data_IF_806001301823
#
_entry.id   IF_806001301823
#
_cell.length_a   1.000
_cell.length_b   1.000
_cell.length_c   1.000
_cell.angle_alpha   90.00
_cell.angle_beta   90.00
_cell.angle_gamma   90.00
#
_symmetry.space_group_name_H-M   'P 1'
#
loop_
_entity.id
_entity.type
_entity.pdbx_description
1 polymer ?
#
# COMPACT_ATOMS: atom_id res chain seq x y z
N UNK A 1 -4.01 -18.35 -11.87
CA UNK A 1 -2.98 -18.86 -11.13
C UNK A 1 -3.45 -20.25 -10.12
N UNK A 2 -4.09 -20.64 -9.82
CA UNK A 2 -4.28 -21.66 -8.74
C UNK A 2 -4.37 -22.73 -10.02
N UNK A 3 -3.10 -23.66 -10.24
CA UNK A 3 -3.62 -25.09 -11.01
C UNK A 3 -3.90 -26.42 -10.28
N UNK A 4 -5.02 -27.10 -10.38
CA UNK A 4 -5.31 -28.17 -9.68
C UNK A 4 -4.78 -29.45 -9.74
N UNK A 5 -3.98 -29.58 -10.71
CA UNK A 5 -3.23 -30.34 -10.63
C UNK A 5 -1.51 -30.43 -10.30
N UNK A 6 -1.50 -31.37 -9.49
CA UNK A 6 -0.59 -31.18 -8.30
C UNK A 6 -0.23 -33.48 -8.04
N UNK A 7 1.40 -33.15 -7.85
CA UNK A 7 1.50 -34.51 -7.03
C UNK A 7 1.40 -34.90 -5.67
N UNK A 8 0.73 -35.99 -5.19
CA UNK A 8 -0.06 -36.05 -4.33
C UNK A 8 0.31 -37.49 -3.75
N UNK A 9 1.34 -38.06 -2.67
CA UNK A 9 1.45 -38.86 -2.01
C UNK A 9 0.86 -39.25 -0.65
N UNK A 10 0.51 -40.54 -0.06
CA UNK A 10 0.11 -40.82 1.33
C UNK A 10 1.10 -40.61 2.16
N UNK A 11 1.25 -40.05 2.84
CA UNK A 11 2.18 -39.86 4.24
C UNK A 11 3.19 -41.47 4.81
N UNK A 12 2.36 -42.63 4.80
CA UNK A 12 2.82 -43.89 5.07
C UNK A 12 3.51 -44.81 4.18
N UNK A 13 3.25 -44.26 2.99
CA UNK A 13 4.12 -45.06 1.64
C UNK A 13 5.81 -44.79 2.28
N UNK A 14 6.56 -45.79 1.66
CA UNK A 14 7.82 -45.26 1.55
C UNK A 14 8.21 -44.93 0.25
N UNK A 15 9.53 -43.69 0.00
CA UNK A 15 10.23 -43.11 -1.43
C UNK A 15 9.80 -43.83 -2.46
N UNK A 16 10.69 -45.30 -2.22
CA UNK A 16 10.45 -45.60 -3.33
C UNK A 16 9.12 -46.23 -4.30
N UNK A 17 8.15 -45.96 -3.26
CA UNK A 17 6.65 -46.26 -3.66
C UNK A 17 6.29 -45.09 -4.30
N UNK A 18 6.56 -44.14 -3.24
CA UNK A 18 5.85 -42.62 -3.77
C UNK A 18 6.52 -42.54 -5.12
N UNK A 19 7.97 -42.38 -5.45
CA UNK A 19 8.32 -42.46 -6.65
C UNK A 19 7.70 -43.40 -7.94
N UNK A 20 7.11 -44.41 -7.74
CA UNK A 20 6.82 -45.28 -8.82
C UNK A 20 5.47 -44.55 -8.98
N UNK A 21 4.70 -44.23 -7.95
CA UNK A 21 3.62 -43.50 -8.13
C UNK A 21 3.46 -42.01 -8.93
N UNK A 22 4.33 -41.46 -9.21
CA UNK A 22 4.49 -40.15 -9.59
C UNK A 22 5.06 -40.40 -10.97
N UNK A 23 5.92 -41.35 -11.29
CA UNK A 23 6.43 -41.86 -12.69
C UNK A 23 4.92 -42.26 -13.26
N UNK A 24 3.82 -42.93 -12.84
CA UNK A 24 2.91 -43.21 -13.06
C UNK A 24 1.60 -42.06 -13.62
N UNK A 25 1.80 -41.46 -12.85
CA UNK A 25 0.81 -40.41 -12.54
C UNK A 25 1.12 -39.12 -14.14
N UNK A 26 2.31 -39.42 -14.67
CA UNK A 26 2.71 -38.55 -15.73
C UNK A 26 2.28 -36.54 -15.33
N UNK A 27 2.82 -36.19 -14.33
CA UNK A 27 2.26 -34.98 -14.10
C UNK A 27 4.03 -34.30 -14.23
N UNK A 28 3.83 -33.40 -15.18
CA UNK A 28 4.59 -32.25 -16.23
C UNK A 28 4.90 -31.57 -14.99
N UNK A 29 5.99 -30.89 -15.16
CA UNK A 29 6.44 -29.34 -14.05
C UNK A 29 5.62 -29.16 -13.05
N UNK A 30 6.35 -29.50 -11.86
CA UNK A 30 6.35 -29.87 -10.60
C UNK A 30 7.50 -29.62 -9.71
N UNK A 31 7.83 -28.58 -8.78
CA UNK A 31 8.79 -28.48 -7.55
C UNK A 31 8.76 -29.60 -6.69
N UNK A 32 7.15 -29.34 -5.45
CA UNK A 32 7.11 -30.10 -4.46
C UNK A 32 6.42 -31.10 -4.81
N UNK A 33 6.40 -32.27 -4.10
CA UNK A 33 5.18 -33.33 -4.04
C UNK A 33 4.60 -33.68 -2.39
N UNK A 34 3.57 -33.21 -2.47
CA UNK A 34 2.46 -33.06 -1.30
C UNK A 34 1.90 -34.09 -0.59
N UNK A 35 2.20 -34.19 0.79
CA UNK A 35 1.86 -35.44 1.47
C UNK A 35 0.51 -35.24 1.89
N UNK A 36 -0.72 -36.11 1.94
CA UNK A 36 -1.52 -36.01 2.13
C UNK A 36 -1.99 -37.39 3.11
N UNK A 37 -2.75 -36.99 4.19
CA UNK A 37 -3.73 -38.23 4.78
C UNK A 37 -5.14 -38.47 3.86
N UNK A 38 -5.59 -39.72 4.29
CA UNK A 38 -6.22 -40.90 3.37
C UNK A 38 -8.43 -40.01 3.35
N UNK A 39 -7.85 -38.53 4.08
CA UNK A 39 -9.24 -37.51 3.81
C UNK A 39 -8.90 -36.52 3.09
N UNK A 40 -7.76 -36.32 2.04
CA UNK A 40 -7.28 -35.73 1.69
C UNK A 40 -6.75 -34.48 2.29
N UNK A 41 -6.13 -34.33 3.22
CA UNK A 41 -5.74 -33.32 4.23
C UNK A 41 -4.37 -33.03 3.68
N UNK A 42 -3.71 -32.42 3.83
CA UNK A 42 -2.19 -31.73 3.74
C UNK A 42 -1.84 -32.01 5.01
N UNK A 43 -0.35 -32.60 4.83
CA UNK A 43 0.19 -33.05 6.05
C UNK A 43 1.87 -32.77 6.18
N UNK A 44 1.85 -31.96 4.71
CA UNK A 44 3.40 -31.44 4.59
C UNK A 44 3.71 -31.59 3.05
N UNK A 45 5.16 -31.62 2.85
CA UNK A 45 5.45 -31.44 1.24
C UNK A 45 7.21 -32.27 1.41
N UNK A 46 7.68 -32.66 0.58
CA UNK A 46 8.88 -33.56 0.14
C UNK A 46 9.71 -32.66 -1.00
N UNK A 47 10.73 -32.13 -1.19
CA UNK A 47 11.48 -32.06 -2.61
C UNK A 47 11.57 -33.08 -3.59
N UNK A 48 11.73 -33.01 -4.39
CA UNK A 48 12.30 -34.00 -5.85
C UNK A 48 13.45 -34.62 -5.15
N UNK A 49 14.83 -33.78 -5.01
CA UNK A 49 16.03 -33.87 -3.98
C UNK A 49 15.77 -34.66 -2.98
N UNK A 50 14.74 -34.28 -1.98
CA UNK A 50 14.97 -34.97 -0.89
C UNK A 50 14.58 -36.80 -1.58
N UNK A 51 13.17 -36.58 -2.33
CA UNK A 51 12.81 -38.22 -2.45
C UNK A 51 14.04 -39.05 -3.74
N UNK A 52 15.09 -38.28 -3.92
CA UNK A 52 16.14 -38.85 -5.04
C UNK A 52 17.05 -39.50 -3.85
N UNK A 53 17.89 -38.75 -3.09
CA UNK A 53 18.99 -38.91 -2.13
C UNK A 53 18.07 -39.83 -1.14
N UNK A 54 17.03 -40.07 -0.15
CA UNK A 54 16.82 -41.00 0.11
C UNK A 54 16.34 -42.19 0.12
N UNK A 55 16.87 -43.24 1.05
CA UNK A 55 16.69 -44.42 0.95
C UNK A 55 15.21 -45.15 0.79
N UNK A 56 15.30 -45.61 -0.79
CA UNK A 56 13.54 -46.32 -1.22
C UNK A 56 12.91 -46.78 0.18
N UNK A 57 13.37 -47.45 1.23
CA UNK A 57 13.03 -47.84 1.80
C UNK A 57 12.07 -46.78 3.55
N UNK A 58 12.82 -45.87 3.28
CA UNK A 58 12.30 -44.67 4.33
C UNK A 58 11.03 -44.47 4.24
N UNK A 59 10.03 -43.96 5.07
CA UNK A 59 8.70 -43.86 4.92
C UNK A 59 8.75 -42.11 4.70
N UNK A 60 7.56 -41.67 3.80
CA UNK A 60 7.46 -40.15 3.66
C UNK A 60 7.41 -39.29 4.64
N UNK A 61 6.52 -40.28 5.51
CA UNK A 61 6.44 -39.19 6.82
C UNK A 61 7.66 -38.91 8.18
N UNK A 62 8.65 -39.71 7.47
CA UNK A 62 10.06 -39.00 8.18
C UNK A 62 10.94 -37.78 7.56
N UNK A 63 10.50 -37.67 6.28
CA UNK A 63 11.52 -36.69 5.47
C UNK A 63 10.53 -35.31 5.24
N UNK A 64 9.14 -35.80 5.31
CA UNK A 64 8.28 -34.55 5.32
C UNK A 64 8.68 -33.51 5.85
N UNK A 65 8.04 -32.43 5.30
CA UNK A 65 8.60 -30.62 5.85
C UNK A 65 7.03 -30.58 6.31
N UNK A 66 7.19 -29.04 7.18
CA UNK A 66 5.95 -28.74 7.60
C UNK A 66 5.18 -27.78 6.65
N UNK A 67 3.81 -27.89 5.84
CA UNK A 67 3.66 -27.12 4.74
C UNK A 67 3.21 -25.43 5.46
N UNK A 68 3.80 -24.54 4.32
CA UNK A 68 3.04 -23.40 4.54
C UNK A 68 2.00 -23.06 3.44
N UNK A 69 1.06 -22.88 3.90
CA UNK A 69 -0.23 -22.54 2.95
C UNK A 69 -0.73 -21.49 2.54
N UNK A 70 -1.42 -21.23 1.70
CA UNK A 70 -2.55 -20.37 1.00
C UNK A 70 -3.70 -20.78 1.26
N UNK A 71 -5.10 -20.09 2.07
CA UNK A 71 -6.32 -20.47 1.99
C UNK A 71 -7.07 -19.85 0.63
N UNK A 72 -7.98 -21.24 0.17
CA UNK A 72 -9.07 -20.20 -1.07
C UNK A 72 -9.18 -18.73 -1.35
N UNK A 73 -9.63 -18.39 -0.29
CA UNK A 73 -10.01 -17.17 -0.24
C UNK A 73 -9.11 -16.11 0.57
N UNK A 74 -7.72 -16.32 0.41
CA UNK A 74 -6.74 -15.36 1.06
C UNK A 74 -6.35 -14.49 -0.52
N UNK A 75 -6.14 -13.38 -0.41
CA UNK A 75 -5.49 -12.06 -1.51
C UNK A 75 -4.55 -12.78 -1.98
N UNK A 76 -4.27 -12.32 -3.27
CA UNK A 76 -3.16 -12.99 -3.58
C UNK A 76 -1.70 -11.89 -3.74
N UNK A 77 -1.73 -10.91 -3.29
CA UNK A 77 -0.83 -10.03 -2.74
C UNK A 77 -0.35 -10.98 -1.10
N UNK A 78 -0.80 -11.84 -0.54
CA UNK A 78 -0.75 -12.26 1.12
C UNK A 78 -0.27 -13.46 0.39
N UNK A 79 -0.91 -14.15 -0.74
CA UNK A 79 0.22 -15.38 -1.26
C UNK A 79 1.56 -15.37 -1.53
N UNK A 80 1.75 -14.08 -2.58
CA UNK A 80 3.01 -13.88 -2.75
C UNK A 80 3.84 -13.18 -2.06
N UNK A 81 3.13 -12.47 -0.49
CA UNK A 81 4.54 -12.18 0.42
C UNK A 81 4.83 -13.70 1.21
N UNK A 82 3.73 -14.46 1.33
CA UNK A 82 4.15 -15.89 1.56
C UNK A 82 5.35 -16.42 1.00
N UNK A 83 5.12 -16.60 -0.23
CA UNK A 83 6.05 -17.21 -1.13
C UNK A 83 7.29 -16.92 -1.38
N UNK A 84 7.48 -15.28 -1.34
CA UNK A 84 8.36 -14.62 -0.74
C UNK A 84 9.03 -14.70 0.26
N UNK A 85 9.04 -14.65 1.38
CA UNK A 85 9.28 -14.76 2.84
C UNK A 85 9.48 -16.11 3.31
N UNK A 86 9.32 -17.12 2.89
CA UNK A 86 9.84 -18.41 2.93
C UNK A 86 10.80 -18.96 1.33
N UNK A 87 11.15 -18.37 0.72
CA UNK A 87 12.02 -18.86 -0.67
C UNK A 87 11.23 -20.08 -1.10
N UNK A 88 10.03 -20.01 -1.28
CA UNK A 88 8.85 -21.21 -1.55
C UNK A 88 9.03 -20.89 -3.59
N UNK A 89 9.41 -22.30 -3.82
CA UNK A 89 8.64 -22.41 -5.60
C UNK A 89 7.35 -22.66 -5.83
N UNK A 90 6.53 -22.91 -4.72
CA UNK A 90 4.80 -23.57 -4.77
C UNK A 90 4.55 -23.50 -3.24
N UNK A 91 3.05 -22.69 -3.75
CA UNK A 91 2.34 -22.65 -2.47
C UNK A 91 1.20 -23.91 -2.43
N UNK A 92 1.29 -24.21 -1.39
CA UNK A 92 -0.30 -25.23 -1.36
C UNK A 92 -1.68 -24.53 -1.16
N UNK A 93 -2.62 -24.29 -1.71
CA UNK A 93 -3.97 -23.71 -1.78
C UNK A 93 -4.87 -24.58 -1.02
N UNK A 94 -5.10 -24.23 0.15
CA UNK A 94 -6.41 -25.34 0.57
C UNK A 94 -7.31 -24.74 1.12
N UNK A 95 -8.52 -25.98 1.55
CA UNK A 95 -9.35 -25.47 1.81
C UNK A 95 -9.84 -25.40 3.36
N UNK A 96 -11.05 -24.82 3.91
CA UNK A 96 -11.76 -24.53 5.26
C UNK A 96 -11.34 -25.89 6.02
N UNK A 97 -11.04 -26.97 5.17
CA UNK A 97 -11.02 -28.18 6.08
C UNK A 97 -9.74 -28.71 5.90
N UNK A 98 -8.85 -27.96 5.43
CA UNK A 98 -7.16 -28.35 5.45
C UNK A 98 -7.20 -29.57 4.00
N UNK A 99 -7.88 -29.18 3.13
CA UNK A 99 -7.94 -30.19 1.84
C UNK A 99 -7.66 -29.30 0.87
N UNK A 100 -5.91 -29.89 0.44
CA UNK A 100 -5.36 -29.17 -0.56
C UNK A 100 -6.25 -29.50 -2.37
N UNK A 101 -6.32 -28.18 -2.66
CA UNK A 101 -7.28 -28.01 -4.29
C UNK A 101 -6.80 -27.49 -5.27
N UNK A 102 -5.38 -27.21 -4.41
CA UNK A 102 -4.33 -26.60 -6.04
C UNK A 102 -2.83 -26.05 -5.36
N UNK A 103 -2.28 -25.68 -6.53
CA UNK A 103 -1.19 -25.20 -6.12
C UNK A 103 -0.72 -23.93 -6.92
N UNK A 104 -0.16 -23.02 -6.34
CA UNK A 104 0.53 -21.82 -7.00
C UNK A 104 1.95 -22.09 -6.85
N UNK A 105 2.33 -21.56 -8.61
CA UNK A 105 3.59 -21.31 -8.86
C UNK A 105 4.25 -20.33 -8.94
N UNK A 106 5.91 -20.37 -8.35
CA UNK A 106 6.25 -18.94 -8.17
C UNK A 106 6.27 -18.17 -9.96
N UNK A 107 6.38 -18.40 -10.29
CA UNK A 107 5.78 -17.93 -11.84
C UNK A 107 4.92 -17.49 -11.85
N UNK A 108 3.74 -18.10 -11.34
CA UNK A 108 2.74 -16.95 -12.20
C UNK A 108 2.57 -16.11 -10.67
N UNK A 109 3.27 -16.19 -9.20
CA UNK A 109 3.88 -15.01 -8.40
C UNK A 109 4.48 -13.97 -8.81
N UNK A 110 5.53 -14.39 -9.79
CA UNK A 110 6.39 -12.96 -10.44
C UNK A 110 5.34 -11.93 -11.21
N UNK A 111 4.06 -12.83 -11.91
CA UNK A 111 3.37 -12.15 -12.84
C UNK A 111 2.78 -11.02 -11.52
N UNK A 112 2.49 -11.72 -10.57
CA UNK A 112 1.02 -11.00 -9.75
C UNK A 112 1.98 -9.91 -9.07
N UNK A 113 3.19 -9.80 -8.61
CA UNK A 113 3.87 -8.92 -8.14
C UNK A 113 4.17 -7.93 -8.80
N UNK A 114 4.63 -7.90 -10.29
CA UNK A 114 4.45 -7.20 -10.99
C UNK A 114 3.12 -6.18 -11.74
N UNK A 115 2.02 -6.98 -11.71
CA UNK A 115 0.45 -6.39 -11.49
C UNK A 115 0.36 -5.46 -10.20
N UNK A 116 0.50 -5.90 -9.35
CA UNK A 116 0.16 -5.07 -8.03
C UNK A 116 0.82 -4.04 -7.66
N UNK A 117 2.51 -3.68 -8.33
CA UNK A 117 3.75 -2.87 -8.05
C UNK A 117 2.80 -1.91 -9.19
N UNK A 118 2.14 -2.02 -10.32
CA UNK A 118 1.71 -1.38 -11.57
C UNK A 118 0.45 -0.80 -10.66
N UNK A 119 -0.66 -1.53 -10.35
CA UNK A 119 -1.56 -0.86 -10.13
C UNK A 119 -1.33 -0.30 -8.72
N UNK A 120 -0.87 -0.35 -7.38
CA UNK A 120 -0.52 0.82 -6.57
C UNK A 120 0.00 1.60 -7.27
N UNK A 121 0.86 1.63 -8.50
CA UNK A 121 1.36 3.30 -8.87
C UNK A 121 0.28 3.80 -9.60
N UNK A 122 -0.45 3.15 -10.17
CA UNK A 122 -2.12 3.63 -11.25
C UNK A 122 -3.18 4.50 -9.77
N UNK A 123 -2.98 3.79 -8.93
CA UNK A 123 -3.76 4.17 -7.65
C UNK A 123 -3.34 5.59 -6.92
N UNK A 124 -2.03 5.27 -6.55
CA UNK A 124 -1.18 6.60 -6.17
C UNK A 124 -1.59 8.00 -7.19
N UNK A 125 -1.54 7.54 -8.52
CA UNK A 125 -1.86 8.66 -9.93
C UNK A 125 -3.81 9.10 -9.67
N UNK A 126 -4.57 8.57 -9.18
CA UNK A 126 -5.72 8.66 -9.54
C UNK A 126 -5.83 8.12 -10.68
N UNK A 127 -5.38 6.99 -11.18
CA UNK A 127 -5.42 6.01 -12.17
C UNK A 127 -6.60 4.60 -12.33
N UNK A 128 -7.43 4.32 -13.12
CA UNK A 128 -7.37 3.20 -13.29
C UNK A 128 -6.66 1.93 -13.91
N UNK A 129 -6.49 0.98 -13.38
CA UNK A 129 -5.48 -0.24 -13.63
C UNK A 129 -6.15 -0.54 -15.32
N UNK A 130 -7.20 -0.04 -15.67
CA UNK A 130 -6.92 -0.34 -17.33
C UNK A 130 -6.35 0.99 -18.45
N UNK A 131 -5.93 1.96 -17.73
CA UNK A 131 -5.67 2.77 -18.05
C UNK A 131 -4.01 2.64 -18.23
N UNK A 132 -3.78 2.51 -20.27
CA UNK A 132 -2.49 2.47 -20.56
C UNK A 132 -2.11 3.18 -21.52
N UNK A 133 -0.85 3.58 -21.89
CA UNK A 133 -0.12 4.42 -23.07
C UNK A 133 -1.13 4.45 -24.71
N UNK A 134 -2.00 3.29 -24.84
CA UNK A 134 -2.42 3.46 -26.29
C UNK A 134 -3.69 3.07 -26.10
N UNK A 135 -3.97 3.51 -24.57
CA UNK A 135 -5.96 3.46 -23.86
C UNK A 135 -6.66 4.75 -25.44
N UNK A 136 -7.42 4.62 -25.73
CA UNK A 136 -8.14 4.97 -26.89
C UNK A 136 -8.82 6.07 -26.32
N UNK A 137 -8.72 7.43 -26.68
CA UNK A 137 -9.11 9.53 -26.15
C UNK A 137 -10.49 8.73 -25.25
N UNK A 138 -11.42 8.20 -25.84
CA UNK A 138 -13.04 8.08 -25.58
C UNK A 138 -13.18 7.24 -24.11
N UNK A 139 -11.92 6.11 -23.89
CA UNK A 139 -11.88 5.29 -23.31
C UNK A 139 -11.06 6.09 -21.84
N UNK A 140 -10.10 6.83 -22.47
CA UNK A 140 -9.29 7.25 -21.43
C UNK A 140 -10.14 8.90 -20.55
N UNK A 141 -10.94 9.22 -21.02
CA UNK A 141 -11.75 9.72 -20.61
C UNK A 141 -12.93 9.65 -19.42
N UNK A 142 -12.97 8.45 -19.99
CA UNK A 142 -14.29 8.16 -19.02
C UNK A 142 -13.78 6.86 -17.78
N UNK A 143 -12.35 6.09 -17.97
CA UNK A 143 -11.49 6.20 -16.83
C UNK A 143 -10.99 7.22 -15.86
N UNK A 144 -10.43 8.21 -16.17
CA UNK A 144 -10.18 9.60 -15.67
C UNK A 144 -11.36 10.14 -14.85
N UNK A 145 -12.66 10.52 -15.23
CA UNK A 145 -13.36 11.20 -14.97
C UNK A 145 -13.96 11.23 -14.11
N UNK A 146 -13.98 10.29 -13.36
CA UNK A 146 -14.55 10.11 -12.12
C UNK A 146 -13.94 10.24 -10.74
N UNK A 147 -12.33 10.29 -11.11
CA UNK A 147 -11.36 10.52 -10.27
C UNK A 147 -11.23 12.11 -9.89
N UNK A 148 -11.48 12.44 -11.30
CA UNK A 148 -11.92 14.30 -11.39
C UNK A 148 -12.46 14.62 -10.71
N UNK A 149 -13.79 13.93 -10.91
CA UNK A 149 -14.89 14.93 -10.06
C UNK A 149 -14.98 14.99 -9.00
N UNK A 150 -14.28 13.47 -8.08
CA UNK A 150 -13.93 13.40 -6.91
C UNK A 150 -13.05 14.13 -6.46
N UNK A 151 -12.28 14.09 -6.86
CA UNK A 151 -10.83 15.73 -6.83
C UNK A 151 -11.43 17.14 -6.47
N UNK A 152 -12.40 17.31 -7.62
CA UNK A 152 -13.32 18.71 -7.86
C UNK A 152 -14.43 18.71 -6.64
N UNK A 153 -14.55 17.68 -6.34
CA UNK A 153 -15.83 17.76 -5.17
C UNK A 153 -14.83 18.32 -4.03
N UNK A 154 -13.46 17.35 -3.59
CA UNK A 154 -12.91 17.97 -2.56
C UNK A 154 -12.63 19.68 -2.52
N UNK A 155 -11.91 19.43 -3.78
CA UNK A 155 -11.09 21.08 -4.13
C UNK A 155 -12.21 22.34 -3.84
N UNK A 156 -13.82 22.08 -4.25
CA UNK A 156 -14.56 22.73 -3.63
C UNK A 156 -15.11 22.97 -2.39
N UNK A 157 -15.22 21.97 -2.02
CA UNK A 157 -15.11 22.26 -0.19
C UNK A 157 -14.05 22.71 0.15
N UNK A 158 -12.49 22.80 -0.72
CA UNK A 158 -11.54 23.70 -0.16
C UNK A 158 -12.14 25.04 0.01
N UNK A 159 -12.33 25.51 -1.39
CA UNK A 159 -12.98 26.88 -1.94
C UNK A 159 -14.24 26.92 -0.89
N UNK A 160 -15.00 26.85 -0.36
CA UNK A 160 -16.02 27.08 0.43
C UNK A 160 -15.29 27.43 1.91
N UNK A 161 -14.33 26.71 2.63
CA UNK A 161 -13.11 27.28 3.13
C UNK A 161 -12.85 28.97 3.27
N UNK A 162 -12.35 29.19 1.94
CA UNK A 162 -11.77 30.20 1.78
C UNK A 162 -12.77 31.08 1.98
N UNK A 163 -13.98 30.72 1.70
CA UNK A 163 -14.76 31.75 1.19
C UNK A 163 -15.09 32.24 2.18
N UNK A 164 -15.25 31.76 3.66
CA UNK A 164 -15.76 31.88 5.40
C UNK A 164 -14.47 33.29 5.45
N UNK A 165 -13.32 33.40 5.15
CA UNK A 165 -12.25 34.68 5.50
C UNK A 165 -12.39 35.34 4.43
N UNK A 166 -13.38 35.29 3.44
CA UNK A 166 -13.32 36.45 2.35
C UNK A 166 -13.24 38.32 3.31
N UNK A 167 -13.46 38.05 4.23
CA UNK A 167 -13.07 39.52 4.98
C UNK A 167 -11.95 39.86 5.36
N UNK A 168 -11.12 38.84 5.59
CA UNK A 168 -9.52 38.91 6.04
C UNK A 168 -9.03 38.95 4.55
N UNK A 169 -9.66 38.41 3.52
CA UNK A 169 -9.09 38.56 2.25
C UNK A 169 -9.00 39.72 1.71
N UNK A 170 -10.25 40.53 1.60
CA UNK A 170 -10.28 42.24 1.84
C UNK A 170 -9.55 42.82 2.24
N UNK A 171 -8.73 42.09 3.53
CA UNK A 171 -7.72 43.06 4.30
C UNK A 171 -6.44 43.27 4.02
N UNK A 172 -6.12 41.58 3.90
CA UNK A 172 -4.79 41.36 3.95
C UNK A 172 -5.02 40.12 2.44
N UNK A 173 -5.00 40.94 1.23
CA UNK A 173 -4.93 40.36 -0.06
C UNK A 173 -3.51 39.35 0.00
N UNK A 174 -2.39 39.81 0.10
CA UNK A 174 -0.87 39.02 0.32
C UNK A 174 -1.34 38.05 0.48
N UNK A 175 -1.84 37.83 1.89
CA UNK A 175 -2.41 36.41 2.51
C UNK A 175 -3.23 35.44 1.36
N UNK A 176 -3.61 35.72 0.16
CA UNK A 176 -4.13 34.92 -0.68
C UNK A 176 -3.09 34.42 -1.44
N UNK A 177 -1.38 35.13 -1.51
CA UNK A 177 -0.80 34.82 -2.76
C UNK A 177 0.20 34.33 -2.10
N UNK A 178 0.27 33.36 -0.47
CA UNK A 178 0.93 32.44 -0.44
C UNK A 178 0.03 31.21 -0.04
N UNK A 179 -1.39 31.12 -0.48
CA UNK A 179 -2.25 29.85 -0.43
C UNK A 179 -1.40 28.67 -1.44
N UNK A 180 -1.01 28.68 -2.79
CA UNK A 180 -0.14 27.77 -2.96
C UNK A 180 0.65 27.31 -2.44
N UNK A 181 1.93 27.80 -2.00
CA UNK A 181 2.74 27.40 -0.93
C UNK A 181 2.44 26.84 -0.15
N UNK A 182 1.14 26.96 1.10
CA UNK A 182 1.30 26.43 2.27
C UNK A 182 0.54 25.31 1.54
N UNK A 183 -0.50 25.31 0.89
CA UNK A 183 -1.35 23.96 0.48
C UNK A 183 -0.43 23.17 -0.25
N UNK A 184 0.26 23.73 -1.40
CA UNK A 184 1.40 22.99 -1.73
C UNK A 184 2.83 22.23 -1.49
N UNK A 185 3.36 22.75 -0.27
CA UNK A 185 4.12 22.35 0.32
C UNK A 185 3.61 21.63 0.94
N UNK A 186 2.38 21.70 2.03
CA UNK A 186 2.02 20.69 3.13
C UNK A 186 1.50 19.11 2.42
N UNK A 187 0.76 19.60 1.06
CA UNK A 187 0.46 17.97 0.22
C UNK A 187 1.92 17.34 -0.03
N UNK A 188 3.16 18.23 -0.43
CA UNK A 188 4.17 17.30 -0.95
C UNK A 188 4.35 16.92 0.48
N UNK A 189 4.99 17.24 1.71
CA UNK A 189 4.92 16.72 2.84
C UNK A 189 4.10 14.85 2.84
N UNK A 190 2.99 15.67 2.92
CA UNK A 190 2.10 14.57 2.82
C UNK A 190 1.91 13.28 2.16
N UNK A 191 2.25 13.20 0.97
CA UNK A 191 2.79 12.34 -0.54
C UNK A 191 3.70 11.73 0.79
N UNK A 192 4.84 12.73 -0.11
CA UNK A 192 6.32 11.49 0.90
C UNK A 192 6.01 10.84 1.90
N UNK A 193 5.10 11.53 3.18
CA UNK A 193 4.35 10.54 4.03
C UNK A 193 3.63 8.98 3.69
N UNK A 194 2.84 9.35 3.20
CA UNK A 194 1.98 8.32 2.30
C UNK A 194 2.61 7.42 1.56
N UNK A 195 3.87 7.93 0.53
CA UNK A 195 4.63 6.74 0.03
C UNK A 195 5.81 5.95 0.90
N UNK A 196 6.04 6.22 2.19
CA UNK A 196 6.97 5.82 2.77
C UNK A 196 5.57 4.45 3.64
N UNK A 197 4.87 5.44 4.04
CA UNK A 197 4.08 4.36 4.53
C UNK A 197 3.07 3.66 4.00
N UNK A 198 2.48 3.60 2.90
CA UNK A 198 2.00 2.44 1.55
C UNK A 198 3.13 1.45 1.27
N UNK A 199 4.24 2.07 0.56
CA UNK A 199 5.56 1.23 0.70
C UNK A 199 5.63 0.29 2.19
N UNK A 200 5.74 0.60 3.23
CA UNK A 200 5.98 0.09 4.29
C UNK A 200 4.93 -1.26 4.86
N UNK A 201 3.46 -0.74 4.61
CA UNK A 201 2.16 -1.79 4.66
C UNK A 201 2.82 -2.83 3.71
N UNK A 202 2.81 -2.61 2.25
CA UNK A 202 2.74 -3.04 1.24
C UNK A 202 3.82 -4.58 1.29
N UNK A 203 4.91 -3.82 1.92
CA UNK A 203 6.06 -5.12 2.07
C UNK A 203 6.47 -5.59 3.66
N UNK A 204 5.06 -5.35 4.38
CA UNK A 204 4.82 -6.24 5.86
C UNK A 204 5.59 -5.54 6.78
N UNK A 205 6.41 -4.64 6.45
CA UNK A 205 7.36 -4.20 7.81
C UNK A 205 6.67 -3.41 8.91
N UNK A 206 5.58 -2.99 8.61
CA UNK A 206 4.17 -2.32 9.54
C UNK A 206 2.73 -2.92 9.23
N UNK A 207 2.42 -2.83 10.53
CA UNK A 207 1.09 -3.23 10.93
C UNK A 207 0.38 -1.96 11.44
N UNK A 208 -1.15 -2.07 11.40
CA UNK A 208 -2.37 -1.37 11.53
C UNK A 208 -1.75 -0.70 13.53
N UNK A 209 -1.05 -1.79 14.04
CA UNK A 209 -0.57 -1.59 15.29
C UNK A 209 1.01 -0.52 15.70
N UNK A 210 1.53 -0.45 14.51
CA UNK A 210 2.43 0.43 14.73
C UNK A 210 2.11 1.80 14.69
N UNK A 211 0.65 2.06 14.23
CA UNK A 211 0.51 4.12 13.59
C UNK A 211 0.75 4.69 14.59
N UNK A 212 0.47 4.34 16.24
CA UNK A 212 0.98 5.55 16.56
C UNK A 212 2.91 6.12 16.89
N UNK A 213 3.36 4.83 17.25
CA UNK A 213 5.03 5.12 16.91
C UNK A 213 5.73 5.94 15.70
N UNK A 214 4.64 5.70 14.37
CA UNK A 214 4.99 5.98 13.19
C UNK A 214 4.46 7.55 12.81
N UNK A 215 3.14 7.43 13.51
CA UNK A 215 2.76 8.82 13.50
C UNK A 215 4.01 10.25 14.71
N UNK A 216 4.11 9.68 15.84
CA UNK A 216 4.90 10.45 16.62
C UNK A 216 6.48 10.81 16.17
N UNK A 217 6.86 9.82 14.79
CA UNK A 217 8.51 9.92 14.08
C UNK A 217 8.12 11.02 12.87
N UNK A 218 7.28 10.99 12.21
CA UNK A 218 6.57 11.50 10.99
C UNK A 218 6.23 12.76 11.58
N UNK A 219 5.43 13.08 12.46
CA UNK A 219 5.27 14.68 13.18
C UNK A 219 6.52 14.90 13.68
N UNK A 220 7.75 14.50 14.36
CA UNK A 220 9.00 15.25 14.61
C UNK A 220 9.48 15.30 13.18
N UNK A 221 9.45 14.21 12.20
CA UNK A 221 10.19 14.73 10.70
C UNK A 221 9.29 16.47 10.77
N UNK A 222 8.30 16.38 10.17
CA UNK A 222 7.82 17.16 9.91
C UNK A 222 7.42 18.83 10.96
N UNK A 223 8.15 18.63 12.01
CA UNK A 223 8.39 19.80 12.86
C UNK A 223 9.62 20.28 12.54
N UNK A 224 10.94 18.79 11.91
CA UNK A 224 12.28 19.74 11.64
C UNK A 224 12.32 20.20 10.33
N UNK A 225 11.39 19.82 9.65
CA UNK A 225 11.18 20.01 8.36
C UNK A 225 10.62 21.68 8.02
N UNK A 226 9.49 21.70 9.23
CA UNK A 226 9.00 23.03 8.97
C UNK A 226 9.98 24.09 9.67
N UNK A 227 10.86 23.84 10.48
CA UNK A 227 11.78 24.49 10.97
C UNK A 227 12.94 24.90 9.98
N UNK A 228 12.90 24.28 8.60
CA UNK A 228 14.13 23.97 7.82
C UNK A 228 13.61 25.00 6.80
N UNK A 229 12.53 24.92 6.35
CA UNK A 229 12.05 25.31 4.57
C UNK A 229 11.44 26.52 5.00
N UNK A 230 10.40 26.53 6.48
CA UNK A 230 9.47 27.45 6.48
C UNK A 230 10.44 28.67 6.86
N UNK A 231 11.76 28.65 7.52
CA UNK A 231 12.03 29.99 7.46
C UNK A 231 12.25 30.67 6.20
N UNK A 232 12.68 30.00 4.98
CA UNK A 232 12.76 30.27 3.91
C UNK A 232 11.34 30.91 3.58
N UNK A 233 10.61 30.57 3.64
CA UNK A 233 9.55 31.30 3.41
C UNK A 233 8.82 32.50 3.92
N UNK A 234 9.37 32.55 5.59
CA UNK A 234 8.81 33.49 6.50
C UNK A 234 9.65 34.81 6.13
N UNK A 235 10.90 34.51 5.56
CA UNK A 235 11.87 35.76 4.80
C UNK A 235 11.26 36.14 3.47
N UNK A 236 10.52 35.00 2.50
CA UNK A 236 9.86 35.44 1.47
C UNK A 236 8.55 36.32 2.06
N UNK A 237 8.13 36.03 2.90
CA UNK A 237 6.59 36.26 3.26
C UNK A 237 6.69 37.87 3.82
N UNK A 238 7.75 38.09 4.00
CA UNK A 238 8.16 39.23 5.12
C UNK A 238 8.99 40.27 3.50
N UNK A 239 9.53 39.68 3.06
CA UNK A 239 9.76 41.26 1.70
C UNK A 239 8.60 41.02 0.62
N UNK A 240 7.62 39.98 0.91
CA UNK A 240 6.42 40.63 -0.18
C UNK A 240 5.63 41.46 0.58
N UNK A 241 5.30 41.00 2.11
CA UNK A 241 4.47 41.58 2.59
C UNK A 241 4.79 42.63 3.60
N UNK A 242 6.05 43.29 3.57
CA UNK A 242 6.09 44.46 4.34
C UNK A 242 6.31 44.47 6.19
N UNK A 243 5.48 42.66 6.36
CA UNK A 243 5.48 42.91 7.57
C UNK A 243 5.78 41.38 8.51
N UNK A 244 6.81 41.49 9.40
CA UNK A 244 7.59 40.53 10.14
C UNK A 244 6.38 39.37 10.89
N UNK A 245 5.42 40.06 11.33
CA UNK A 245 4.38 39.51 11.81
C UNK A 245 3.55 38.41 10.98
N UNK A 246 3.28 39.10 9.48
CA UNK A 246 2.74 38.16 8.09
C UNK A 246 3.96 37.40 7.73
N UNK A 247 5.20 37.55 8.26
CA UNK A 247 6.29 36.01 7.79
C UNK A 247 6.23 35.33 9.28
N UNK A 248 5.81 34.88 10.42
CA UNK A 248 5.86 34.56 10.94
C UNK A 248 4.29 33.67 11.20
N UNK A 249 3.26 34.22 10.44
CA UNK A 249 1.98 33.83 10.48
C UNK A 249 1.99 32.66 9.38
N UNK A 250 2.47 32.72 8.13
CA UNK A 250 3.16 32.65 6.97
C UNK A 250 4.10 30.97 7.45
N UNK A 251 4.74 31.28 8.32
CA UNK A 251 5.41 30.60 8.87
C UNK A 251 5.11 29.35 9.87
N UNK A 252 3.94 29.66 10.98
CA UNK A 252 3.66 28.95 11.66
C UNK A 252 2.41 28.28 10.93
N UNK A 253 1.82 28.48 10.21
CA UNK A 253 0.49 28.00 8.99
C UNK A 253 1.30 27.02 8.23
N UNK A 254 2.90 27.05 7.84
CA UNK A 254 2.83 26.03 6.78
C UNK A 254 3.51 25.23 8.08
N UNK A 255 3.98 25.49 9.22
CA UNK A 255 4.47 24.30 10.16
C UNK A 255 3.22 23.22 10.74
N UNK A 256 1.98 23.69 10.80
CA UNK A 256 0.78 23.29 11.28
C UNK A 256 0.18 22.06 10.06
N UNK A 257 0.43 23.01 8.94
CA UNK A 257 -0.09 22.62 7.84
C UNK A 257 0.78 20.71 7.00
N UNK A 258 2.02 20.88 7.67
CA UNK A 258 3.66 20.23 7.64
C UNK A 258 2.60 18.58 8.57
N UNK A 259 2.62 19.04 10.38
CA UNK A 259 1.75 17.84 10.59
C UNK A 259 0.79 17.52 10.24
N UNK A 260 -0.50 18.57 9.85
CA UNK A 260 -1.29 17.50 9.05
C UNK A 260 -1.13 16.74 8.21
N UNK A 261 -0.02 17.10 7.18
CA UNK A 261 0.29 16.24 6.02
C UNK A 261 0.72 14.75 6.36
N UNK A 262 1.79 15.03 8.29
CA UNK A 262 2.12 13.97 8.21
C UNK A 262 1.05 12.89 9.15
N UNK A 263 0.19 13.69 9.76
CA UNK A 263 -1.23 13.12 10.24
C UNK A 263 -1.90 12.24 9.01
N UNK A 264 -2.01 13.12 7.77
CA UNK A 264 -2.94 12.12 6.90
C UNK A 264 -2.58 11.08 6.52
N UNK A 265 -0.99 11.83 6.12
CA UNK A 265 0.04 10.49 5.59
C UNK A 265 0.27 9.49 6.16
N UNK A 266 0.55 9.37 7.56
CA UNK A 266 0.02 7.76 8.13
C UNK A 266 -1.39 7.31 8.83
N UNK A 267 -1.98 8.31 9.03
CA UNK A 267 -3.41 7.58 9.63
C UNK A 267 -4.43 6.92 8.29
N UNK A 268 -4.46 8.17 6.64
CA UNK A 268 -5.35 7.39 5.90
C UNK A 268 -5.24 5.85 5.54
N UNK A 269 -3.43 5.61 5.10
CA UNK A 269 -3.52 4.12 4.62
C UNK A 269 -3.75 3.15 5.84
N UNK A 270 -3.47 3.61 6.70
CA UNK A 270 -3.71 2.49 8.30
C UNK A 270 -5.09 2.19 7.89
N UNK A 271 -6.58 3.43 7.98
CA UNK A 271 -7.60 3.12 8.09
C UNK A 271 -8.02 2.38 7.30
N UNK A 272 -7.52 2.39 5.88
CA UNK A 272 -8.03 1.77 4.36
C UNK A 272 -7.63 0.23 4.89
N UNK A 273 -6.02 0.08 5.41
CA UNK A 273 -5.87 -1.25 5.61
C UNK A 273 -6.90 -1.67 6.76
N UNK A 274 -7.23 -0.64 7.49
CA UNK A 274 -8.38 -1.84 8.76
C UNK A 274 -9.63 -2.09 8.31
N UNK A 275 -9.40 -1.06 7.44
CA UNK A 275 -11.07 -1.43 6.65
C UNK A 275 -11.22 -2.85 5.57
N UNK A 276 -10.11 -3.32 5.31
CA UNK A 276 -10.03 -4.04 4.47
C UNK A 276 -9.70 -3.47 2.94
N UNK A 277 -9.50 -2.03 2.51
CA UNK A 277 -9.14 -1.61 1.62
C UNK A 277 -7.76 -1.58 1.51
N UNK A 278 -7.49 -1.29 0.32
CA UNK A 278 -6.23 -0.77 -0.16
C UNK A 278 -5.75 0.36 0.03
N UNK A 279 -4.53 0.49 0.29
CA UNK A 279 -4.10 1.47 1.51
C UNK A 279 -3.96 2.88 0.20
N UNK A 280 -3.22 2.02 -0.91
CA UNK A 280 -3.12 3.31 -2.00
C UNK A 280 -4.44 3.83 -2.90
N UNK A 281 -5.23 3.49 -2.59
CA UNK A 281 -6.78 3.52 -3.60
C UNK A 281 -6.96 5.20 -3.21
N UNK A 282 -6.88 5.94 -3.74
CA UNK A 282 -7.45 7.33 -4.33
C UNK A 282 -6.93 8.05 -2.63
N UNK A 283 -5.56 7.14 -2.16
CA UNK A 283 -4.71 8.00 -0.95
C UNK A 283 -5.10 9.79 -1.17
N UNK A 284 -3.90 9.69 -2.61
CA UNK A 284 -3.35 10.76 -2.86
C UNK A 284 -4.57 12.37 -2.75
N UNK A 285 -5.30 11.81 -3.14
CA UNK A 285 -6.48 13.07 -3.69
C UNK A 285 -7.26 13.57 -2.29
N UNK A 286 -7.60 12.57 -1.11
CA UNK A 286 -8.01 12.24 0.08
C UNK A 286 -7.16 13.10 0.89
N UNK A 287 -5.67 12.67 0.72
CA UNK A 287 -4.62 13.67 1.54
C UNK A 287 -4.59 15.27 0.83
N UNK A 288 -4.43 15.26 -0.42
CA UNK A 288 -4.39 17.08 -0.68
C UNK A 288 -5.72 17.80 -0.40
N UNK A 289 -7.07 17.00 -0.14
CA UNK A 289 -8.07 17.74 0.11
C UNK A 289 -7.94 18.29 1.25
N UNK A 290 -7.97 17.25 1.96
CA UNK A 290 -7.68 17.80 3.52
C UNK A 290 -6.38 18.37 3.97
N UNK A 291 -5.28 18.94 3.39
CA UNK A 291 -4.12 19.38 3.64
C UNK A 291 -3.90 20.75 2.34
N UNK A 292 -5.12 21.19 1.67
CA UNK A 292 -5.73 22.24 1.19
C UNK A 292 -6.63 23.43 2.46
N UNK A 293 -7.65 22.28 2.74
CA UNK A 293 -9.03 23.01 3.38
C UNK A 293 -8.22 22.91 4.88
N UNK A 294 -6.96 22.13 5.67
CA UNK A 294 -6.38 22.75 6.96
C UNK A 294 -5.39 24.11 6.39
N UNK A 295 -4.61 23.58 5.76
CA UNK A 295 -3.66 24.50 4.85
C UNK A 295 -4.52 26.16 4.85
N UNK A 296 -5.52 26.31 4.49
CA UNK A 296 -6.40 27.52 4.23
C UNK A 296 -6.80 28.19 5.38
N UNK A 297 -7.46 26.71 6.06
CA UNK A 297 -7.82 27.46 7.27
C UNK A 297 -6.37 28.00 8.57
N UNK A 298 -5.52 27.31 8.72
CA UNK A 298 -4.59 28.25 9.76
C UNK A 298 -4.40 29.01 8.94
N UNK A 299 -3.57 29.41 7.31
CA UNK A 299 -3.19 30.65 7.35
C UNK A 299 -3.89 31.95 7.21
N UNK A 300 -5.38 31.83 6.77
CA UNK A 300 -6.58 33.19 7.11
C UNK A 300 -7.10 32.72 8.59
N UNK A 301 -6.71 31.78 9.46
CA UNK A 301 -7.09 31.68 10.86
C UNK A 301 -5.85 32.82 11.25
N UNK A 302 -4.96 32.04 11.37
CA UNK A 302 -3.93 33.15 11.89
C UNK A 302 -3.73 34.61 11.85
N UNK A 303 -3.90 34.87 10.34
CA UNK A 303 -3.83 36.37 9.66
C UNK A 303 -5.49 36.92 10.65
N UNK A 304 -6.51 36.25 10.56
CA UNK A 304 -7.77 37.13 11.36
C UNK A 304 -7.34 36.72 12.95
N UNK A 305 -6.64 36.40 13.48
CA UNK A 305 -6.24 36.00 15.00
C UNK A 305 -5.37 37.95 15.37
N UNK A 306 -4.33 37.75 14.35
CA UNK A 306 -2.98 38.28 14.78
C UNK A 306 -2.73 39.69 13.76
N UNK A 307 -3.85 39.97 13.04
CA UNK A 307 -3.68 40.77 12.00
C UNK A 307 -5.05 41.72 11.68
#
# INVERSE_FOLDING_TARGET
>A
MMRPDFPAVPENVTVGRAVKILREGKLEDFNYVYVVDREGKLKGWVTLHDLILSDPKTRIKKIKREPVTAHLLEDQEEVARKVAKYDLLEIPVVDSYGKIRGVVTVDDIVDVIEEEATEDMLHFGGLDVREGAFTPPIRSFLLRLPWLYINLITATIASVVVSLFRDVIGHYAIAAAFMPVVAGMGGNVAIQTLTIVVRAIAMGEITVRDAVPILLKKCAVSLLLSIAVGVFVAINAYLLGGNPVFGLIVWLSIGLNFLTGAAVGVLIPILLKRFGLDPALGSNIIITAITDIFGYFTLFGLVRIFL
#
